data_IF_568118019610
#
_entry.id   IF_568118019610
#
_cell.length_a   1.000
_cell.length_b   1.000
_cell.length_c   1.000
_cell.angle_alpha   90.00
_cell.angle_beta   90.00
_cell.angle_gamma   90.00
#
_symmetry.space_group_name_H-M   'P 1'
#
loop_
_entity.id
_entity.type
_entity.pdbx_description
1 polymer ?
#
# COMPACT_ATOMS: atom_id res chain seq x y z
N UNK A 1 63.75 -15.43 44.33
CA UNK A 1 62.36 -16.43 44.98
C UNK A 1 60.91 -15.59 43.86
N UNK A 2 61.26 -16.55 42.41
CA UNK A 2 59.78 -16.16 41.86
C UNK A 2 58.82 -16.50 41.96
N UNK A 3 57.78 -15.77 42.40
CA UNK A 3 56.40 -16.83 42.18
C UNK A 3 55.42 -16.44 40.86
N UNK A 4 54.72 -17.50 39.99
CA UNK A 4 54.47 -16.87 38.64
C UNK A 4 53.01 -16.63 39.32
N UNK A 5 52.70 -15.61 38.59
CA UNK A 5 50.66 -15.01 38.57
C UNK A 5 50.38 -16.14 37.67
N UNK A 6 49.12 -16.87 38.07
CA UNK A 6 48.52 -17.00 37.39
C UNK A 6 47.39 -15.64 36.42
N UNK A 7 47.46 -16.09 35.02
CA UNK A 7 46.50 -15.53 34.17
C UNK A 7 45.38 -16.33 34.02
N UNK A 8 44.30 -15.95 34.49
CA UNK A 8 42.87 -16.19 34.63
C UNK A 8 42.24 -15.81 32.98
N UNK A 9 41.88 -16.94 32.13
CA UNK A 9 41.34 -16.39 30.59
C UNK A 9 39.66 -16.36 31.33
N UNK A 10 39.38 -15.87 30.89
CA UNK A 10 37.65 -15.36 30.97
C UNK A 10 37.04 -15.33 30.10
N UNK A 11 36.59 -17.18 29.23
CA UNK A 11 36.59 -17.39 28.32
C UNK A 11 34.51 -16.24 28.08
N UNK A 12 34.67 -15.71 27.18
CA UNK A 12 33.21 -14.88 26.88
C UNK A 12 32.49 -15.96 26.06
N UNK A 13 31.67 -16.26 26.77
CA UNK A 13 30.57 -16.81 26.58
C UNK A 13 29.61 -15.78 25.14
N UNK A 14 29.50 -16.05 23.84
CA UNK A 14 28.84 -15.13 23.39
C UNK A 14 27.38 -15.46 22.96
N UNK A 15 26.23 -15.16 23.76
CA UNK A 15 24.75 -15.44 23.66
C UNK A 15 24.57 -15.34 22.05
N UNK A 16 24.15 -15.73 21.09
CA UNK A 16 24.05 -15.55 19.97
C UNK A 16 22.18 -15.24 20.38
N UNK A 17 21.72 -13.72 19.73
CA UNK A 17 20.70 -12.97 20.46
C UNK A 17 19.88 -13.16 18.87
N UNK A 18 19.17 -14.37 19.39
CA UNK A 18 18.10 -15.32 18.08
C UNK A 18 16.57 -14.86 18.77
N UNK A 19 16.70 -13.64 19.69
CA UNK A 19 15.20 -13.33 20.21
C UNK A 19 14.30 -11.51 19.96
N UNK A 20 15.33 -11.05 18.85
CA UNK A 20 14.87 -9.47 18.88
C UNK A 20 13.64 -9.31 18.12
N UNK A 21 13.23 -10.24 16.57
CA UNK A 21 12.45 -10.59 16.21
C UNK A 21 11.04 -10.25 16.73
N UNK A 22 10.66 -11.69 17.41
CA UNK A 22 9.53 -11.89 18.50
C UNK A 22 9.21 -10.76 19.54
N UNK A 23 10.24 -10.27 20.26
CA UNK A 23 10.15 -8.78 20.86
C UNK A 23 9.76 -7.82 20.41
N UNK A 24 10.07 -7.20 19.04
CA UNK A 24 9.73 -6.21 18.28
C UNK A 24 8.46 -5.97 17.75
N UNK A 25 8.12 -7.27 17.14
CA UNK A 25 6.78 -7.45 16.71
C UNK A 25 6.11 -7.15 17.89
N UNK A 26 6.04 -7.75 19.13
CA UNK A 26 4.93 -7.42 20.23
C UNK A 26 5.01 -6.26 20.51
N UNK A 27 5.81 -5.21 20.60
CA UNK A 27 6.31 -3.91 20.81
C UNK A 27 5.27 -3.05 20.12
N UNK A 28 4.45 -3.44 19.04
CA UNK A 28 3.44 -2.81 18.36
C UNK A 28 2.03 -2.96 18.52
N UNK A 29 1.59 -4.29 19.25
CA UNK A 29 1.03 -4.90 19.51
C UNK A 29 -0.14 -4.23 20.91
N UNK A 30 -1.13 -3.22 21.24
CA UNK A 30 -1.15 -2.94 22.28
C UNK A 30 -2.17 -4.28 23.07
N UNK A 31 -2.35 -3.68 24.44
CA UNK A 31 -3.19 -4.62 25.00
C UNK A 31 -4.83 -3.96 24.85
N UNK A 32 -5.70 -4.98 24.11
CA UNK A 32 -6.82 -5.36 23.74
C UNK A 32 -7.06 -4.87 22.26
N UNK A 33 -5.93 -4.90 21.27
CA UNK A 33 -5.73 -5.08 20.05
C UNK A 33 -6.47 -5.91 19.38
N UNK A 34 -7.01 -6.32 18.41
CA UNK A 34 -7.38 -7.30 17.84
C UNK A 34 -6.44 -7.11 17.10
N UNK A 35 -5.99 -8.61 16.60
CA UNK A 35 -4.30 -9.03 15.97
C UNK A 35 -4.72 -10.18 15.00
N UNK A 36 -4.18 -9.59 13.74
CA UNK A 36 -4.42 -10.07 12.62
C UNK A 36 -3.80 -11.41 13.21
N UNK A 37 -4.74 -12.57 12.09
CA UNK A 37 -4.62 -13.69 12.25
C UNK A 37 -4.20 -14.76 11.50
N UNK A 38 -3.16 -15.59 11.70
CA UNK A 38 -2.62 -16.93 10.90
C UNK A 38 -1.73 -16.38 9.90
N UNK A 39 -0.63 -15.39 10.89
CA UNK A 39 0.00 -14.29 9.99
C UNK A 39 1.03 -15.34 9.87
N UNK A 40 1.65 -15.07 8.60
CA UNK A 40 2.99 -16.02 8.28
C UNK A 40 3.67 -15.35 7.11
N UNK A 41 4.80 -15.76 7.28
CA UNK A 41 5.83 -14.89 6.04
C UNK A 41 5.52 -15.93 4.63
N UNK A 42 4.96 -15.44 3.90
CA UNK A 42 4.87 -16.18 2.54
C UNK A 42 6.05 -16.35 1.59
N UNK A 43 7.05 -15.76 1.74
CA UNK A 43 8.25 -15.33 0.98
C UNK A 43 8.69 -13.85 0.80
N UNK A 44 9.28 -13.73 0.12
CA UNK A 44 10.46 -12.31 -0.28
C UNK A 44 10.22 -12.04 -1.56
N UNK A 45 10.29 -10.51 -1.84
CA UNK A 45 10.51 -10.17 -3.18
C UNK A 45 12.26 -10.60 -3.89
N UNK A 46 11.66 -11.25 -5.02
CA UNK A 46 13.08 -12.23 -5.58
C UNK A 46 13.75 -10.86 -6.50
N UNK A 47 13.05 -10.11 -7.11
CA UNK A 47 13.59 -9.32 -8.40
C UNK A 47 14.29 -7.93 -7.41
N UNK A 48 15.61 -8.29 -7.79
CA UNK A 48 16.64 -7.08 -7.60
C UNK A 48 16.36 -5.51 -7.41
N UNK A 49 15.67 -5.21 -8.45
CA UNK A 49 15.10 -3.90 -8.77
C UNK A 49 13.76 -3.44 -8.14
N UNK A 50 13.07 -4.42 -7.28
CA UNK A 50 12.05 -3.75 -6.22
C UNK A 50 12.82 -3.57 -5.14
N UNK A 51 13.35 -2.39 -4.35
CA UNK A 51 13.78 -2.15 -3.58
C UNK A 51 12.93 -0.69 -2.43
N UNK A 52 11.60 -0.37 -3.20
CA UNK A 52 11.52 0.48 -2.33
C UNK A 52 9.61 0.44 -2.92
N UNK A 53 9.18 -0.48 -2.68
CA UNK A 53 7.76 -1.38 -3.05
C UNK A 53 6.73 -0.47 -2.36
N UNK A 54 6.11 0.60 -2.96
CA UNK A 54 5.33 1.65 -2.57
C UNK A 54 3.41 1.30 -2.71
N UNK A 55 3.42 0.27 -3.34
CA UNK A 55 1.95 -0.33 -3.82
C UNK A 55 1.89 -1.95 -4.45
N UNK A 56 0.69 -2.38 -3.93
CA UNK A 56 0.61 -3.36 -4.78
C UNK A 56 -1.09 -3.50 -5.48
N UNK A 57 -1.08 -4.72 -6.51
CA UNK A 57 -2.58 -4.80 -6.66
C UNK A 57 -2.02 -5.89 -7.29
N UNK A 58 -3.63 -6.67 -6.98
CA UNK A 58 -3.71 -8.34 -7.84
C UNK A 58 -3.90 -7.72 -9.29
N UNK A 59 -3.77 -8.67 -10.21
CA UNK A 59 -4.11 -8.70 -11.54
C UNK A 59 -5.28 -9.07 -11.91
N UNK A 60 -6.16 -8.65 -12.10
CA UNK A 60 -7.59 -9.15 -13.01
C UNK A 60 -7.52 -9.95 -14.19
N UNK A 61 -6.68 -9.51 -14.82
CA UNK A 61 -6.52 -10.58 -16.54
C UNK A 61 -5.80 -12.38 -15.99
N UNK A 62 -4.57 -12.07 -14.86
CA UNK A 62 -4.16 -13.38 -14.65
C UNK A 62 -4.01 -13.52 -13.32
N UNK A 63 -4.71 -14.07 -12.91
CA UNK A 63 -5.04 -14.77 -11.32
C UNK A 63 -3.50 -15.01 -11.14
N UNK A 64 -3.59 -14.46 -9.27
CA UNK A 64 -2.30 -15.38 -8.67
C UNK A 64 -0.84 -14.19 -9.04
N UNK A 65 -1.04 -13.17 -9.87
CA UNK A 65 0.05 -12.36 -10.42
C UNK A 65 -0.79 -11.27 -9.83
N UNK A 66 0.36 -10.21 -8.92
CA UNK A 66 0.52 -9.47 -8.29
C UNK A 66 0.97 -8.03 -9.00
N UNK A 67 0.86 -6.96 -9.16
CA UNK A 67 1.71 -5.96 -9.95
C UNK A 67 2.34 -4.82 -8.81
N UNK A 68 3.36 -4.43 -8.72
CA UNK A 68 4.35 -3.85 -7.84
C UNK A 68 4.87 -2.45 -8.91
N UNK A 69 4.49 -1.45 -7.96
CA UNK A 69 5.19 -0.81 -7.94
C UNK A 69 6.45 -0.10 -7.29
N UNK A 70 7.76 0.66 -7.32
CA UNK A 70 8.69 1.46 -6.94
C UNK A 70 8.01 2.87 -6.63
N UNK A 71 8.59 3.35 -5.66
CA UNK A 71 8.23 4.82 -4.74
C UNK A 71 9.48 5.81 -5.84
N UNK A 72 9.48 7.00 -5.05
CA UNK A 72 10.12 8.15 -6.23
C UNK A 72 11.85 7.60 -6.23
N UNK A 73 12.41 8.12 -7.51
CA UNK A 73 13.68 8.16 -7.75
C UNK A 73 14.04 6.82 -8.22
N UNK A 74 13.21 5.59 -8.41
CA UNK A 74 12.86 4.91 -9.53
C UNK A 74 12.77 4.92 -11.02
N UNK A 75 12.97 3.79 -11.80
CA UNK A 75 12.75 3.89 -12.85
C UNK A 75 11.18 3.52 -13.45
N UNK A 76 10.32 4.11 -14.15
CA UNK A 76 8.86 4.22 -14.41
C UNK A 76 8.34 2.23 -15.36
N UNK A 77 8.50 1.58 -14.01
CA UNK A 77 8.56 -0.16 -14.12
C UNK A 77 7.43 -0.31 -13.38
N UNK A 78 6.81 -1.43 -13.30
CA UNK A 78 6.12 -2.34 -12.97
C UNK A 78 6.40 -3.65 -13.20
N UNK A 79 6.39 -4.15 -11.87
CA UNK A 79 7.49 -5.82 -11.40
C UNK A 79 5.58 -6.59 -11.65
N UNK A 80 5.58 -7.49 -11.89
CA UNK A 80 4.65 -8.74 -11.43
C UNK A 80 5.56 -9.51 -10.95
N UNK A 81 5.21 -9.87 -9.60
CA UNK A 81 5.02 -10.97 -8.47
C UNK A 81 4.12 -11.94 -8.37
N UNK A 82 4.32 -13.34 -8.05
CA UNK A 82 3.30 -14.05 -7.26
C UNK A 82 3.14 -13.86 -5.89
N UNK A 83 2.13 -14.61 -5.23
CA UNK A 83 1.65 -14.13 -3.80
C UNK A 83 3.12 -14.54 -2.94
N UNK A 84 4.06 -15.38 -2.77
CA UNK A 84 5.02 -15.24 -2.66
C UNK A 84 6.48 -14.42 -2.75
N UNK A 85 6.38 -13.54 -3.55
CA UNK A 85 7.29 -12.55 -3.77
C UNK A 85 8.05 -12.68 -5.25
N UNK A 86 7.81 -14.34 -5.53
CA UNK A 86 9.06 -14.55 -6.68
C UNK A 86 8.83 -13.53 -8.10
N UNK A 87 9.76 -13.36 -8.79
CA UNK A 87 8.78 -12.63 -9.97
C UNK A 87 8.63 -13.23 -10.98
N UNK A 88 7.78 -12.74 -11.76
CA UNK A 88 7.00 -13.54 -13.21
C UNK A 88 7.06 -12.35 -13.88
N UNK A 89 7.27 -11.05 -14.25
CA UNK A 89 7.37 -10.34 -14.90
C UNK A 89 8.06 -8.84 -14.76
N UNK A 90 8.81 -8.07 -15.57
CA UNK A 90 8.62 -6.59 -15.37
C UNK A 90 8.15 -5.87 -16.71
N UNK A 91 7.88 -4.43 -16.55
CA UNK A 91 7.11 -3.99 -17.32
C UNK A 91 7.58 -2.63 -17.26
N UNK A 92 8.19 -1.94 -18.90
CA UNK A 92 8.24 -0.39 -18.35
C UNK A 92 7.27 0.49 -18.75
N UNK A 93 7.00 1.22 -18.63
CA UNK A 93 6.12 2.41 -18.70
C UNK A 93 6.47 3.29 -19.62
N UNK A 94 6.28 3.64 -20.74
CA UNK A 94 6.32 4.63 -21.47
C UNK A 94 5.90 5.64 -21.46
N UNK A 95 6.16 6.64 -21.52
CA UNK A 95 5.74 8.04 -21.60
C UNK A 95 5.23 8.55 -20.29
N UNK A 96 5.31 7.58 -19.12
CA UNK A 96 5.10 8.13 -17.61
C UNK A 96 6.87 8.92 -16.73
N UNK A 97 6.54 9.21 -16.14
CA UNK A 97 7.18 9.74 -14.79
C UNK A 97 7.10 9.16 -13.80
N UNK A 98 8.13 9.03 -12.90
CA UNK A 98 7.89 8.08 -11.66
C UNK A 98 8.93 9.55 -10.78
N UNK A 99 8.19 10.36 -10.51
CA UNK A 99 8.14 11.60 -9.65
C UNK A 99 7.96 11.44 -7.73
N UNK A 100 7.17 10.61 -8.02
CA UNK A 100 6.54 10.14 -6.58
C UNK A 100 5.39 9.20 -6.83
N UNK A 101 5.79 7.91 -7.20
CA UNK A 101 4.85 7.27 -7.40
C UNK A 101 4.85 6.35 -6.19
N UNK A 102 3.38 6.62 -5.91
CA UNK A 102 2.93 6.08 -4.43
C UNK A 102 1.71 4.65 -4.32
N UNK A 103 1.28 4.99 -5.22
CA UNK A 103 -0.21 4.29 -5.04
C UNK A 103 -0.71 3.66 -6.72
N UNK A 104 -1.21 2.24 -6.53
CA UNK A 104 -1.12 1.10 -7.40
C UNK A 104 -3.12 0.64 -7.44
N UNK A 105 -3.67 1.21 -8.68
CA UNK A 105 -4.72 0.40 -8.69
C UNK A 105 -5.26 -0.58 -9.91
N UNK A 106 -6.02 -1.01 -9.86
CA UNK A 106 -6.66 -1.96 -10.64
C UNK A 106 -8.29 -1.87 -11.02
N UNK A 107 -8.36 -2.00 -12.13
CA UNK A 107 -10.07 -1.37 -12.73
C UNK A 107 -10.39 -1.59 -14.17
N UNK A 108 -11.74 -1.34 -14.11
CA UNK A 108 -11.94 -1.41 -15.42
C UNK A 108 -12.00 0.02 -15.79
N UNK A 109 -11.41 -0.13 -16.88
CA UNK A 109 -11.52 1.34 -17.83
C UNK A 109 -12.47 0.72 -19.36
N UNK A 110 -12.11 1.90 -20.33
CA UNK A 110 -12.99 1.64 -21.49
C UNK A 110 -11.70 0.58 -22.62
N UNK A 111 -10.47 0.13 -22.25
CA UNK A 111 -9.52 -0.74 -23.10
C UNK A 111 -9.79 -1.82 -22.25
N UNK A 112 -10.62 -1.59 -21.40
CA UNK A 112 -11.25 -3.60 -20.74
C UNK A 112 -10.58 -3.38 -19.41
N UNK A 113 -9.28 -3.72 -18.63
CA UNK A 113 -8.99 -3.74 -17.36
C UNK A 113 -7.64 -2.67 -17.88
N UNK A 114 -7.69 -1.89 -16.76
CA UNK A 114 -6.46 -1.30 -16.71
C UNK A 114 -5.95 -1.11 -15.44
N UNK A 115 -4.43 -0.45 -15.18
CA UNK A 115 -3.60 -0.25 -13.56
C UNK A 115 -3.77 0.95 -13.81
N UNK A 116 -4.09 2.19 -12.77
CA UNK A 116 -3.68 3.52 -12.51
C UNK A 116 -2.68 3.58 -11.45
N UNK A 117 -1.91 4.34 -12.29
CA UNK A 117 -0.31 4.66 -11.39
C UNK A 117 -0.71 5.76 -10.97
N UNK A 118 -0.59 5.77 -9.37
CA UNK A 118 -0.79 7.11 -8.65
C UNK A 118 0.62 8.39 -8.30
N UNK A 119 1.34 9.38 -9.25
CA UNK A 119 2.23 9.72 -9.18
C UNK A 119 1.85 10.93 -7.81
N UNK A 120 1.39 10.57 -6.61
CA UNK A 120 0.63 11.47 -5.59
C UNK A 120 1.30 11.58 -4.31
N UNK A 121 2.74 11.44 -4.23
CA UNK A 121 3.24 11.68 -3.08
C UNK A 121 3.79 13.04 -3.13
N UNK A 122 3.48 13.57 -1.67
CA UNK A 122 3.27 15.04 -1.46
C UNK A 122 4.06 15.46 -0.10
N UNK A 123 4.98 14.70 0.34
CA UNK A 123 5.42 15.08 1.81
C UNK A 123 5.85 16.49 1.92
N UNK A 124 5.67 17.15 0.99
CA UNK A 124 6.02 18.74 1.82
C UNK A 124 4.65 19.43 1.56
N UNK A 125 4.09 19.48 0.96
CA UNK A 125 2.30 19.43 0.79
C UNK A 125 2.64 21.04 -0.57
N UNK A 126 3.67 20.39 -1.46
CA UNK A 126 3.70 21.48 -2.52
C UNK A 126 4.04 21.12 -3.85
N UNK A 127 3.36 19.95 -4.44
CA UNK A 127 3.85 19.59 -5.69
C UNK A 127 2.63 20.39 -6.26
N UNK A 128 2.81 20.89 -7.45
CA UNK A 128 1.95 21.06 -8.71
C UNK A 128 0.77 20.19 -9.52
N UNK A 129 2.06 18.86 -9.51
CA UNK A 129 2.13 18.32 -10.79
C UNK A 129 1.96 16.97 -10.26
N UNK A 130 0.70 16.83 -9.42
CA UNK A 130 0.24 15.46 -9.17
C UNK A 130 -0.71 14.71 -10.46
N UNK A 131 -0.20 13.41 -10.60
CA UNK A 131 -0.97 12.59 -11.48
C UNK A 131 -1.48 11.23 -11.32
N UNK A 132 -2.54 11.28 -12.13
CA UNK A 132 -2.64 8.80 -12.12
C UNK A 132 -2.82 8.82 -13.57
N UNK A 133 -1.74 7.74 -14.00
CA UNK A 133 -1.26 7.63 -15.32
C UNK A 133 -1.91 6.02 -15.61
N UNK A 134 -2.76 6.07 -16.51
CA UNK A 134 -3.42 5.39 -16.50
C UNK A 134 -2.82 4.28 -17.91
N UNK A 135 -2.67 2.83 -17.89
CA UNK A 135 -2.37 1.97 -18.46
C UNK A 135 -3.01 0.76 -18.85
N UNK A 136 -3.34 0.73 -20.11
CA UNK A 136 -3.97 -0.95 -20.55
C UNK A 136 -3.10 -2.03 -19.62
N UNK A 137 -3.95 -2.70 -18.46
CA UNK A 137 -3.20 -4.36 -17.53
C UNK A 137 -2.44 -4.82 -18.62
N UNK A 138 -1.19 -5.05 -18.55
CA UNK A 138 -0.04 -5.46 -19.08
C UNK A 138 0.01 -7.22 -18.81
N UNK A 139 0.19 -8.02 -19.85
CA UNK A 139 0.62 -9.34 -19.45
C UNK A 139 1.82 -9.23 -18.94
N UNK A 140 1.84 -10.51 -17.81
CA UNK A 140 3.01 -10.93 -17.02
C UNK A 140 4.39 -11.10 -17.83
N UNK A 141 4.61 -11.38 -18.96
CA UNK A 141 5.59 -11.80 -19.72
C UNK A 141 5.70 -10.32 -21.32
N UNK A 142 5.15 -9.63 -21.00
CA UNK A 142 5.42 -7.97 -21.54
C UNK A 142 6.29 -7.62 -21.04
N UNK A 143 6.87 -7.11 -21.74
CA UNK A 143 8.03 -5.96 -21.89
C UNK A 143 7.91 -4.36 -21.27
N UNK A 144 6.95 -3.95 -22.35
CA UNK A 144 6.41 -2.42 -22.13
C UNK A 144 4.91 -2.07 -22.33
N UNK A 145 4.83 -0.91 -21.31
CA UNK A 145 3.39 -0.57 -21.24
C UNK A 145 3.46 0.77 -22.16
N UNK A 146 2.23 1.27 -22.61
CA UNK A 146 1.91 2.82 -22.80
C UNK A 146 0.99 3.41 -22.26
N UNK A 147 1.36 4.72 -21.55
CA UNK A 147 -0.10 5.82 -20.82
C UNK A 147 -0.70 5.92 -21.89
N UNK A 148 -2.15 5.27 -21.67
CA UNK A 148 -2.78 6.11 -22.64
C UNK A 148 -3.57 7.11 -22.52
N UNK A 149 -3.53 7.52 -21.14
CA UNK A 149 -3.97 8.84 -20.37
C UNK A 149 -3.75 9.17 -19.13
N UNK A 150 -3.06 10.46 -19.17
CA UNK A 150 -2.84 11.13 -18.07
C UNK A 150 -3.78 12.01 -17.11
N UNK A 151 -4.29 12.02 -16.57
CA UNK A 151 -4.84 12.77 -15.42
C UNK A 151 -4.12 13.70 -14.27
N UNK A 152 -4.12 14.71 -14.66
CA UNK A 152 -3.53 15.62 -13.75
C UNK A 152 -4.53 16.27 -12.72
N UNK A 153 -4.13 16.46 -11.57
CA UNK A 153 -4.81 17.44 -10.52
C UNK A 153 -4.59 18.04 -9.48
N UNK A 154 -5.13 18.17 -8.88
CA UNK A 154 -5.05 18.98 -7.59
C UNK A 154 -6.54 18.77 -6.81
N UNK A 155 -6.25 18.56 -5.53
CA UNK A 155 -7.32 18.62 -4.27
C UNK A 155 -7.94 19.51 -4.06
N UNK A 156 -9.70 19.78 -3.88
CA UNK A 156 -10.29 20.56 -3.54
C UNK A 156 -9.56 21.73 -2.79
N UNK A 157 -9.43 20.86 -1.42
CA UNK A 157 -8.76 21.72 -0.21
C UNK A 157 -7.71 21.75 -0.10
N UNK A 158 -6.75 21.97 -1.06
CA UNK A 158 -5.64 22.36 -1.02
C UNK A 158 -4.63 20.51 -0.93
N UNK A 159 -3.31 21.06 -0.80
CA UNK A 159 -2.12 20.01 -1.49
C UNK A 159 -1.78 18.94 -0.11
N UNK A 160 -2.11 17.63 -0.80
CA UNK A 160 -1.86 16.67 0.23
C UNK A 160 -1.45 15.56 -0.12
N UNK A 161 -0.29 14.62 0.70
CA UNK A 161 0.02 13.61 0.29
C UNK A 161 -0.70 12.52 0.67
N UNK A 162 -0.72 11.80 -0.93
CA UNK A 162 -1.57 10.38 -0.56
C UNK A 162 -0.78 9.03 -1.33
N UNK A 163 -0.99 8.04 -0.55
CA UNK A 163 -0.27 6.90 -0.93
C UNK A 163 -1.21 5.65 -0.87
N UNK A 164 -2.48 5.76 -0.63
CA UNK A 164 -3.44 4.97 -1.29
C UNK A 164 -4.80 5.38 -2.24
N UNK A 165 -4.64 4.38 -2.94
CA UNK A 165 -5.75 4.64 -4.31
C UNK A 165 -5.78 2.93 -4.53
N UNK A 166 -7.31 2.77 -4.63
CA UNK A 166 -8.24 1.71 -5.28
C UNK A 166 -9.20 1.93 -6.54
N UNK A 167 -9.40 1.04 -7.11
CA UNK A 167 -10.43 1.49 -8.44
C UNK A 167 -11.82 0.46 -7.73
N UNK A 168 -12.87 1.49 -7.88
CA UNK A 168 -14.28 1.23 -7.93
C UNK A 168 -14.22 0.40 -9.00
N UNK A 169 -15.58 -0.48 -8.85
CA UNK A 169 -16.52 -1.31 -10.04
C UNK A 169 -16.56 -0.55 -10.97
N UNK A 170 -17.41 1.06 -10.91
CA UNK A 170 -17.91 1.86 -11.47
C UNK A 170 -17.00 2.33 -12.56
N UNK A 171 -15.23 2.01 -12.57
CA UNK A 171 -14.34 2.07 -13.32
C UNK A 171 -13.66 4.25 -12.55
N UNK A 172 -14.48 4.36 -11.48
CA UNK A 172 -13.98 5.81 -10.56
C UNK A 172 -12.31 5.08 -9.35
N UNK A 173 -12.11 6.14 -9.14
CA UNK A 173 -10.69 6.19 -8.19
C UNK A 173 -11.31 6.88 -6.95
N UNK A 174 -10.80 5.90 -5.69
CA UNK A 174 -10.65 6.46 -4.33
C UNK A 174 -9.18 6.75 -3.96
N UNK A 175 -9.23 8.01 -3.60
CA UNK A 175 -7.77 8.36 -2.88
C UNK A 175 -8.03 8.54 -1.60
N UNK A 176 -6.85 8.15 -0.79
CA UNK A 176 -6.72 8.46 0.60
C UNK A 176 -5.53 8.64 1.37
N UNK A 177 -5.75 10.09 2.15
CA UNK A 177 -4.65 10.59 2.70
C UNK A 177 -4.10 9.78 3.24
N UNK A 178 -2.24 9.68 3.37
CA UNK A 178 -1.71 9.28 4.32
C UNK A 178 -1.29 9.68 5.67
N UNK A 179 -1.32 10.76 5.30
CA UNK A 179 -1.75 11.96 7.02
C UNK A 179 -3.24 12.29 7.08
N UNK A 180 -3.27 12.14 8.40
CA UNK A 180 -4.53 12.97 8.74
C UNK A 180 -4.58 14.60 8.39
N UNK A 181 -5.59 14.76 8.53
CA UNK A 181 -5.23 16.51 8.18
C UNK A 181 -5.22 17.20 9.93
N UNK A 182 -4.55 18.55 9.98
CA UNK A 182 -4.54 18.85 11.39
C UNK A 182 -5.97 19.61 11.69
N UNK A 183 -6.63 19.75 12.45
CA UNK A 183 -7.58 20.95 12.88
C UNK A 183 -6.72 22.00 13.39
N UNK A 184 -7.73 22.96 13.67
CA UNK A 184 -7.22 24.43 13.76
C UNK A 184 -6.72 24.29 15.44
N UNK A 185 -7.06 23.42 16.26
CA UNK A 185 -6.13 23.09 17.36
C UNK A 185 -5.51 22.22 17.58
N UNK A 186 -4.98 21.93 16.03
CA UNK A 186 -3.58 20.96 15.93
C UNK A 186 -3.84 19.46 15.97
N UNK A 187 -5.45 19.45 16.37
CA UNK A 187 -5.12 17.55 16.89
C UNK A 187 -5.33 16.85 15.70
N UNK A 188 -5.21 15.63 15.39
CA UNK A 188 -5.34 15.27 14.24
C UNK A 188 -6.74 14.67 14.08
N UNK A 189 -7.24 14.70 12.50
CA UNK A 189 -8.43 13.99 11.71
C UNK A 189 -8.55 13.09 11.42
N UNK A 190 -9.57 12.74 11.16
CA UNK A 190 -9.96 11.49 9.96
C UNK A 190 -9.14 11.57 8.63
N UNK A 191 -8.18 10.90 8.00
CA UNK A 191 -7.37 11.17 6.62
C UNK A 191 -8.86 10.70 5.79
N UNK A 192 -8.57 11.72 4.60
CA UNK A 192 -9.18 12.42 3.98
C UNK A 192 -9.56 11.09 2.59
N UNK A 193 -11.12 11.27 2.22
CA UNK A 193 -11.13 10.67 0.88
C UNK A 193 -11.39 11.33 -0.52
N UNK A 194 -11.01 10.93 -1.39
CA UNK A 194 -11.22 11.94 -2.66
C UNK A 194 -11.62 11.14 -3.39
N UNK A 195 -12.52 11.43 -4.61
CA UNK A 195 -13.30 10.79 -5.41
C UNK A 195 -12.94 11.14 -7.06
N UNK A 196 -12.19 10.39 -7.79
CA UNK A 196 -12.29 10.70 -9.16
C UNK A 196 -13.35 10.01 -10.03
N UNK A 197 -13.96 11.18 -10.67
CA UNK A 197 -15.39 9.75 -11.37
C UNK A 197 -14.71 9.81 -12.35
N UNK A 198 -15.58 8.33 -13.08
CA UNK A 198 -14.63 7.99 -14.81
C UNK A 198 -14.50 9.11 -15.69
N UNK A 199 -15.92 9.94 -15.75
CA UNK A 199 -15.60 11.14 -16.54
C UNK A 199 -14.79 12.65 -16.44
N UNK A 200 -14.02 11.80 -15.31
CA UNK A 200 -12.34 12.78 -15.21
C UNK A 200 -11.79 12.78 -16.26
N UNK A 201 -11.69 11.57 -17.10
CA UNK A 201 -10.79 11.37 -18.21
C UNK A 201 -10.99 11.75 -19.56
N UNK A 202 -12.29 12.48 -19.25
CA UNK A 202 -12.96 13.49 -20.65
C UNK A 202 -12.28 14.47 -20.12
N UNK A 203 -11.62 15.34 -19.46
CA UNK A 203 -11.34 16.66 -19.12
C UNK A 203 -10.52 16.88 -19.87
N UNK A 204 -9.86 18.35 -20.44
CA UNK A 204 -8.57 18.67 -20.74
C UNK A 204 -8.27 19.87 -18.95
N UNK A 205 -7.48 19.69 -19.07
CA UNK A 205 -6.57 20.45 -18.06
C UNK A 205 -6.13 19.51 -16.65
N UNK A 206 -5.85 20.39 -15.70
CA UNK A 206 -6.09 19.94 -14.29
C UNK A 206 -7.16 19.61 -13.78
N UNK A 207 -7.78 18.85 -13.03
CA UNK A 207 -8.91 18.17 -12.56
C UNK A 207 -9.17 18.48 -11.24
N UNK A 208 -9.97 19.29 -10.85
CA UNK A 208 -9.92 19.32 -9.15
C UNK A 208 -10.77 18.16 -8.51
N UNK A 209 -10.07 17.35 -7.80
CA UNK A 209 -10.67 16.16 -6.99
C UNK A 209 -11.47 17.06 -6.07
N UNK A 210 -12.57 16.43 -5.99
CA UNK A 210 -13.32 16.92 -4.97
C UNK A 210 -13.28 16.26 -3.29
N UNK A 211 -13.06 16.37 -2.42
CA UNK A 211 -13.33 16.02 -0.79
C UNK A 211 -14.47 15.21 -0.49
N UNK A 212 -14.83 13.85 -0.57
CA UNK A 212 -16.47 13.57 -0.48
C UNK A 212 -16.58 12.76 0.55
N UNK A 213 -15.67 12.38 1.67
CA UNK A 213 -15.83 11.70 2.64
C UNK A 213 -14.56 11.97 3.37
N UNK A 214 -14.23 11.55 4.91
CA UNK A 214 -13.14 10.96 6.04
C UNK A 214 -12.98 9.60 6.25
N UNK A 215 -12.21 8.83 6.21
CA UNK A 215 -12.46 7.30 6.86
C UNK A 215 -11.71 7.61 8.32
N UNK A 216 -12.15 7.13 9.55
CA UNK A 216 -11.71 6.96 11.23
C UNK A 216 -10.69 6.37 11.43
N UNK A 217 -9.41 6.51 10.51
CA UNK A 217 -8.19 6.61 10.69
C UNK A 217 -7.37 7.26 11.20
N UNK A 218 -7.11 7.64 12.60
CA UNK A 218 -6.69 8.64 13.08
C UNK A 218 -5.42 8.13 13.84
N UNK A 219 -4.26 8.86 13.43
CA UNK A 219 -3.13 8.91 14.26
C UNK A 219 -3.24 8.78 15.45
N UNK A 220 -2.68 8.29 16.66
CA UNK A 220 -2.51 8.62 17.94
C UNK A 220 -1.55 9.62 17.62
N UNK A 221 -1.42 11.17 18.89
CA UNK A 221 -0.88 12.01 18.44
C UNK A 221 0.95 11.59 18.45
N UNK A 222 1.99 11.96 17.97
CA UNK A 222 2.86 11.46 17.38
C UNK A 222 2.87 10.16 16.13
N UNK A 223 2.29 9.14 16.64
CA UNK A 223 2.23 7.88 16.25
C UNK A 223 1.94 7.82 14.62
N UNK A 224 3.48 7.88 14.02
CA UNK A 224 3.23 7.62 12.22
C UNK A 224 2.70 6.09 11.91
N UNK A 225 2.80 4.97 12.79
CA UNK A 225 1.46 3.59 12.41
C UNK A 225 0.67 3.78 12.29
N UNK A 226 -0.44 4.87 12.23
CA UNK A 226 -1.35 4.80 11.66
C UNK A 226 -1.21 5.74 10.01
N UNK A 227 -0.48 6.16 9.49
CA UNK A 227 -0.21 6.83 8.49
C UNK A 227 -0.84 5.56 6.91
N UNK A 228 -1.59 5.84 6.34
CA UNK A 228 -2.48 5.38 5.20
C UNK A 228 -1.09 4.85 4.69
N UNK A 229 -0.75 3.26 3.80
CA UNK A 229 0.54 3.40 2.82
C UNK A 229 -0.56 2.62 1.54
N UNK A 230 -1.25 2.28 1.82
CA UNK A 230 -2.13 1.51 0.66
C UNK A 230 -3.68 0.96 0.50
N UNK A 231 -4.50 0.66 -0.24
CA UNK A 231 -5.38 0.37 -0.34
C UNK A 231 -6.14 -0.71 -1.04
N UNK A 232 -6.76 -1.45 -0.77
CA UNK A 232 -7.61 -2.56 -1.59
C UNK A 232 -8.74 -3.39 -1.72
N UNK A 233 -9.32 -2.64 -2.63
CA UNK A 233 -10.75 -3.07 -2.78
C UNK A 233 -11.16 -4.78 -3.15
N UNK A 234 -11.54 -5.14 -2.39
CA UNK A 234 -12.13 -6.63 -2.73
C UNK A 234 -12.93 -6.83 -3.65
N UNK A 235 -13.03 -8.25 -4.40
CA UNK A 235 -13.62 -8.88 -5.29
C UNK A 235 -15.22 -8.43 -4.58
N UNK A 236 -16.39 -8.82 -5.45
CA UNK A 236 -17.54 -9.26 -5.14
C UNK A 236 -17.70 -10.36 -4.29
N UNK A 237 -18.11 -10.20 -3.33
CA UNK A 237 -18.76 -11.53 -2.61
C UNK A 237 -19.65 -12.50 -2.92
N UNK A 238 -19.50 -13.89 -2.09
CA UNK A 238 -20.62 -14.78 -2.62
C UNK A 238 -22.22 -13.72 -2.31
N UNK A 239 -21.97 -13.19 -0.94
CA UNK A 239 -23.06 -12.66 -0.14
C UNK A 239 -23.92 -11.16 -0.87
N UNK A 240 -23.26 -10.38 -2.37
CA UNK A 240 -23.29 -9.66 -2.27
C UNK A 240 -22.18 -8.20 -2.35
N UNK A 241 -21.72 -8.48 -0.54
CA UNK A 241 -21.06 -7.94 -0.02
C UNK A 241 -19.07 -6.89 -1.07
N UNK A 242 -18.66 -5.86 -0.37
CA UNK A 242 -17.48 -5.86 -1.08
C UNK A 242 -16.88 -5.23 0.41
N UNK A 243 -15.24 -5.39 0.71
CA UNK A 243 -14.82 -5.21 1.95
C UNK A 243 -13.64 -4.21 1.42
N UNK A 244 -13.16 -2.90 1.51
CA UNK A 244 -12.18 -2.24 1.59
C UNK A 244 -10.82 -2.48 2.58
N UNK A 245 -10.11 -2.76 2.20
CA UNK A 245 -8.96 -2.81 3.49
C UNK A 245 -7.60 -1.50 3.03
N UNK A 246 -8.48 -0.70 4.29
CA UNK A 246 -6.46 0.29 4.34
C UNK A 246 -5.51 -0.63 5.16
N UNK A 247 -3.96 -0.25 4.82
CA UNK A 247 -3.09 -0.40 5.14
C UNK A 247 -2.26 0.77 5.89
N UNK A 248 -1.86 0.64 7.39
CA UNK A 248 -1.57 1.51 7.48
C UNK A 248 -0.05 0.86 8.48
N UNK A 249 1.17 1.29 8.40
CA UNK A 249 2.74 0.59 9.14
C UNK A 249 2.16 -0.30 10.52
N UNK A 250 0.31 0.10 10.59
CA UNK A 250 1.00 -0.36 12.31
C UNK A 250 -0.24 -1.57 12.48
N UNK A 251 -1.38 -1.25 11.07
CA UNK A 251 -2.38 -2.02 11.33
C UNK A 251 -2.89 -2.30 10.20
N UNK A 252 -4.03 -3.08 9.63
CA UNK A 252 -5.03 -2.72 8.54
C UNK A 252 -6.15 -2.68 9.24
N UNK A 253 -7.06 -2.04 8.66
CA UNK A 253 -8.02 -1.32 8.79
C UNK A 253 -9.47 -1.75 7.63
N UNK A 254 -10.42 -2.58 7.70
CA UNK A 254 -11.18 -3.42 7.21
C UNK A 254 -12.39 -2.75 7.03
N UNK A 255 -13.22 -1.94 6.08
CA UNK A 255 -14.55 -1.35 6.07
C UNK A 255 -15.52 -2.27 5.24
N UNK A 256 -16.52 -2.17 5.33
CA UNK A 256 -17.78 -2.66 4.05
C UNK A 256 -17.04 -1.56 3.12
N UNK A 257 -17.65 -2.15 1.66
CA UNK A 257 -17.63 -0.78 0.75
C UNK A 257 -18.89 -0.88 -0.06
N UNK A 258 -19.68 0.35 -0.54
CA UNK A 258 -20.77 0.05 -1.41
C UNK A 258 -20.47 -1.13 -2.92
N UNK A 259 -20.95 -1.49 -2.63
CA UNK A 259 -21.10 -3.03 -4.13
C UNK A 259 -20.46 -2.51 -5.48
N UNK A 260 -21.68 -1.27 -5.95
CA UNK A 260 -21.62 -0.57 -7.39
C UNK A 260 -20.23 0.44 -7.11
N UNK A 261 -20.31 1.07 -6.13
CA UNK A 261 -18.98 2.00 -6.63
C UNK A 261 -17.66 1.68 -5.62
N UNK A 262 -17.58 0.99 -5.12
CA UNK A 262 -16.60 0.79 -3.76
C UNK A 262 -16.13 1.92 -2.89
N UNK A 263 -17.27 2.72 -2.04
CA UNK A 263 -17.19 3.95 -1.54
C UNK A 263 -17.41 3.20 -0.59
N UNK A 264 -16.19 4.10 0.02
CA UNK A 264 -16.08 3.85 1.99
C UNK A 264 -16.99 3.64 2.93
N UNK A 265 -17.57 2.34 3.46
CA UNK A 265 -18.58 2.93 4.53
C UNK A 265 -18.13 2.48 6.03
N UNK A 266 -18.81 1.51 7.23
CA UNK A 266 -18.52 1.42 8.15
C UNK A 266 -17.15 0.80 8.42
N UNK A 267 -16.13 0.82 9.67
CA UNK A 267 -14.95 0.48 9.76
C UNK A 267 -15.47 -0.91 10.63
N UNK A 268 -15.66 -1.84 9.94
CA UNK A 268 -15.50 -3.29 10.59
C UNK A 268 -14.66 -4.33 11.51
N UNK A 269 -13.19 -3.66 10.97
CA UNK A 269 -12.15 -4.38 11.71
C UNK A 269 -10.97 -3.53 11.87
N UNK A 270 -10.27 -3.41 12.68
CA UNK A 270 -8.96 -2.84 12.98
C UNK A 270 -8.18 -3.97 13.67
N UNK A 271 -7.07 -4.97 12.43
CA UNK A 271 -5.99 -5.97 13.47
C UNK A 271 -4.20 -4.92 13.64
N UNK A 272 -3.79 -5.13 14.28
CA UNK A 272 -2.54 -4.56 14.62
C UNK A 272 -1.61 -6.08 13.69
N UNK A 273 -1.02 -5.11 13.19
CA UNK A 273 0.11 -6.61 12.14
C UNK A 273 0.99 -7.18 13.03
N UNK A 274 1.06 -8.20 13.55
CA UNK A 274 2.83 -8.69 14.56
C UNK A 274 3.30 -9.28 13.32
N UNK A 275 4.11 -8.41 12.54
CA UNK A 275 5.13 -8.44 12.14
C UNK A 275 6.38 -7.35 12.21
N UNK A 276 8.02 -8.24 12.17
CA UNK A 276 8.77 -7.50 13.11
C UNK A 276 9.02 -6.17 12.38
N UNK A 277 8.76 -5.96 11.11
CA UNK A 277 9.03 -4.71 9.94
C UNK A 277 8.07 -3.89 9.97
N UNK A 278 8.19 -2.73 10.25
CA UNK A 278 7.32 -1.41 10.26
C UNK A 278 7.20 -0.50 9.00
N UNK A 279 7.57 -1.54 7.79
CA UNK A 279 7.60 -0.66 6.58
C UNK A 279 6.73 -1.41 5.68
N UNK A 280 5.10 -1.80 6.12
CA UNK A 280 4.35 -2.41 5.28
C UNK A 280 3.24 -1.23 4.18
N UNK A 281 4.10 -0.69 3.11
CA UNK A 281 3.57 -0.38 1.98
C UNK A 281 2.57 -0.88 1.06
N UNK A 282 2.64 -2.00 0.75
CA UNK A 282 1.87 -2.76 -0.05
C UNK A 282 0.39 -3.56 0.55
N UNK A 283 -0.60 -3.68 0.11
CA UNK A 283 -2.10 -4.41 0.57
C UNK A 283 -2.67 -5.38 -0.48
N UNK A 284 -3.22 -6.39 -0.38
CA UNK A 284 -3.92 -6.78 -1.70
C UNK A 284 -4.72 -7.81 -0.93
N UNK A 285 -5.98 -7.86 -1.28
CA UNK A 285 -7.22 -9.18 -1.42
C UNK A 285 -6.37 -10.46 -2.08
N UNK A 286 -6.04 -11.65 -1.23
CA UNK A 286 -6.18 -12.92 -2.09
C UNK A 286 -7.09 -13.17 -2.64
N UNK A 287 -7.36 -14.25 -3.48
CA UNK A 287 -8.89 -14.95 -3.78
C UNK A 287 -9.55 -15.45 -2.60
N UNK A 288 -8.91 -16.18 -1.49
CA UNK A 288 -9.14 -16.69 -0.49
C UNK A 288 -9.66 -16.07 0.74
N UNK A 289 -9.59 -14.63 0.79
CA UNK A 289 -10.23 -13.78 1.56
C UNK A 289 -9.03 -13.68 2.54
N UNK A 290 -7.93 -14.08 2.53
CA UNK A 290 -6.43 -13.37 3.21
C UNK A 290 -5.99 -12.00 2.04
N UNK A 291 -5.23 -11.26 3.05
CA UNK A 291 -4.25 -10.23 3.07
C UNK A 291 -3.21 -10.44 2.62
N UNK A 292 -2.31 -9.86 1.66
CA UNK A 292 -1.10 -10.08 1.32
C UNK A 292 -0.81 -8.77 2.00
N UNK A 293 0.18 -8.41 2.15
CA UNK A 293 1.24 -7.46 2.51
C UNK A 293 2.36 -7.19 2.20
N UNK A 294 3.08 -6.65 1.23
CA UNK A 294 3.97 -6.22 0.88
C UNK A 294 5.24 -5.78 1.64
N UNK A 295 6.26 -5.48 2.11
CA UNK A 295 7.20 -4.29 2.67
C UNK A 295 7.96 -4.00 1.86
N UNK A 296 8.67 -2.98 2.22
CA UNK A 296 9.43 -2.09 1.32
C UNK A 296 10.69 -2.76 1.89
N UNK A 297 11.76 -2.51 0.80
CA UNK A 297 13.26 -2.90 1.01
C UNK A 297 13.54 -4.10 -0.22
N UNK A 298 14.95 -4.07 0.31
CA UNK A 298 15.49 -5.31 -1.18
C UNK A 298 15.19 -6.30 -0.47
N UNK A 299 14.91 -7.39 -1.00
CA UNK A 299 14.29 -8.63 -0.59
C UNK A 299 13.35 -8.86 0.57
N UNK A 300 12.63 -7.40 0.76
CA UNK A 300 11.39 -7.47 1.83
C UNK A 300 10.50 -8.79 2.07
N UNK A 301 9.91 -8.93 2.98
CA UNK A 301 9.35 -10.08 3.27
C UNK A 301 8.05 -9.97 2.87
N UNK A 302 7.36 -10.73 2.66
CA UNK A 302 5.63 -10.89 2.17
C UNK A 302 4.97 -11.84 3.30
N UNK A 303 4.26 -10.87 3.43
CA UNK A 303 3.59 -11.80 4.93
C UNK A 303 2.23 -11.76 4.13
N UNK A 304 1.29 -13.08 4.48
CA UNK A 304 -0.24 -12.82 4.84
C UNK A 304 -0.97 -13.15 5.90
N UNK A 305 -2.41 -13.02 5.61
CA UNK A 305 -3.02 -13.24 6.95
C UNK A 305 -4.35 -12.57 7.02
N UNK A 306 -5.14 -12.88 7.99
CA UNK A 306 -6.72 -12.27 7.83
C UNK A 306 -6.86 -11.27 9.21
N UNK A 307 -7.89 -10.30 8.58
CA UNK A 307 -8.38 -9.79 9.58
C UNK A 307 -9.67 -10.36 10.05
N UNK A 308 -10.31 -10.25 11.17
CA UNK A 308 -11.79 -11.17 11.32
C UNK A 308 -13.06 -10.13 10.92
#
# INVERSE_FOLDING_TARGET
MNRPRAVAAATLLTLSACTDGAAQARRWVRAGDTVMRDVRMAGSLTDKNVGEASGVVASRSEPGVFWVLNDSGNDERLFAIDSTGRSVGEVRVNSAKNRDWEALASGPCAEGTCLFIGDLGDNQGSRGNLAVHRVREPSKGGREASVLATLTLAYQDGPHDVEAMYAGPDGSLWLVTKRPARGANGKPRPSRVYHVLPSAWQQTGRYTVPLVDSVPVVPLAGDAREFITDASLSALQADGSRRLVLLSYGAVHVFDADPATGRPGRLLARCSLPIPDDYAEGVSWLADGRILLVNEGKRAPLYTGRCP
#
